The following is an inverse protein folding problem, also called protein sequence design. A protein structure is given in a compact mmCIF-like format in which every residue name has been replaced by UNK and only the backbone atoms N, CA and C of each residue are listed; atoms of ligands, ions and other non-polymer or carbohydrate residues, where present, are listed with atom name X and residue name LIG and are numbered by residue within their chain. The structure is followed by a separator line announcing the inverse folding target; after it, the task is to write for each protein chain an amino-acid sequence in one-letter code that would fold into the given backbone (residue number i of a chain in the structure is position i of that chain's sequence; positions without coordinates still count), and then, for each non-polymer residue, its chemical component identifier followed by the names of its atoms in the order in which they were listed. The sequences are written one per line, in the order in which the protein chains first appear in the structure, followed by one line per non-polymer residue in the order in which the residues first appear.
data_IF_535478919908
#
_entry.id   IF_535478919908
#
_cell.length_a   1.000
_cell.length_b   1.000
_cell.length_c   1.000
_cell.angle_alpha   90.00
_cell.angle_beta   90.00
_cell.angle_gamma   90.00
#
_symmetry.space_group_name_H-M   'P 1'
#
loop_
_entity.id
_entity.type
_entity.pdbx_description
1 polymer ?
#
# COMPACT_ATOMS: atom_id res chain seq x y z
N UNK A 1 0.49 17.68 13.28
CA UNK A 1 1.76 18.06 12.30
C UNK A 1 2.28 16.77 12.88
N UNK A 2 2.77 16.35 14.30
CA UNK A 2 3.22 15.42 14.47
C UNK A 2 2.63 13.61 14.05
N UNK A 3 1.22 13.50 14.25
CA UNK A 3 0.74 12.45 13.29
C UNK A 3 1.11 11.96 12.07
N UNK A 4 1.29 13.31 11.62
CA UNK A 4 1.53 13.32 9.90
C UNK A 4 2.65 13.07 9.42
N UNK A 5 3.90 13.62 10.12
CA UNK A 5 5.01 13.47 9.93
C UNK A 5 5.82 11.95 10.35
N UNK A 6 5.04 11.56 11.59
CA UNK A 6 4.99 10.17 12.28
C UNK A 6 4.54 9.26 10.82
N UNK A 7 3.65 9.76 9.93
CA UNK A 7 2.71 9.02 9.41
C UNK A 7 3.72 8.65 7.93
N UNK A 8 4.08 9.84 7.48
CA UNK A 8 5.33 9.87 6.33
C UNK A 8 6.43 9.19 7.02
N UNK A 9 7.38 8.71 8.27
CA UNK A 9 8.19 8.36 8.13
C UNK A 9 7.75 6.73 8.27
N UNK A 10 6.40 6.10 8.59
CA UNK A 10 6.37 4.76 8.94
C UNK A 10 5.87 4.10 7.49
N UNK A 11 5.42 5.49 6.42
CA UNK A 11 4.94 4.72 5.45
C UNK A 11 6.33 4.14 4.20
N UNK A 12 7.13 4.46 4.08
CA UNK A 12 7.98 3.96 3.54
C UNK A 12 8.53 2.13 4.10
N UNK A 13 8.43 2.18 5.05
CA UNK A 13 8.49 0.93 5.89
C UNK A 13 7.65 0.40 5.56
N UNK A 14 6.04 0.36 5.83
CA UNK A 14 4.89 -0.11 5.41
C UNK A 14 5.25 -0.55 3.38
N UNK A 15 5.24 0.14 2.79
CA UNK A 15 5.46 0.31 1.54
C UNK A 15 6.04 -1.48 1.56
N UNK A 16 7.59 -1.14 1.84
CA UNK A 16 8.60 -2.49 1.50
C UNK A 16 8.24 -3.78 2.21
N UNK A 17 7.65 -3.40 3.43
CA UNK A 17 6.75 -4.53 4.29
C UNK A 17 5.38 -5.05 3.15
N UNK A 18 4.69 -4.52 2.37
CA UNK A 18 3.81 -4.95 1.67
C UNK A 18 4.31 -5.55 0.62
N UNK A 19 5.22 -5.07 -0.51
CA UNK A 19 6.61 -5.89 -1.14
C UNK A 19 7.18 -7.20 -0.55
N UNK A 20 7.03 -6.84 0.23
CA UNK A 20 7.85 -8.14 0.72
C UNK A 20 6.52 -9.37 1.24
N UNK A 21 5.59 -9.18 1.36
CA UNK A 21 4.07 -9.73 1.84
C UNK A 21 4.33 -10.54 0.91
N UNK A 22 3.74 -9.52 -1.10
CA UNK A 22 3.39 -9.99 -2.20
C UNK A 22 4.95 -11.43 -2.36
N UNK A 23 6.02 -11.61 -2.05
CA UNK A 23 6.55 -12.35 -1.85
C UNK A 23 6.72 -13.37 -1.13
N UNK A 24 5.87 -12.89 0.13
CA UNK A 24 5.97 -14.21 1.23
C UNK A 24 4.43 -14.89 0.71
N UNK A 25 3.18 -14.04 0.06
CA UNK A 25 2.39 -14.87 -0.24
C UNK A 25 3.03 -15.93 -1.56
N UNK A 26 3.40 -15.13 -2.81
CA UNK A 26 4.11 -16.12 -4.02
C UNK A 26 4.76 -16.96 -3.77
N UNK A 27 5.65 -17.10 -2.73
CA UNK A 27 6.69 -18.91 -2.33
C UNK A 27 5.39 -19.43 -1.39
N UNK A 28 4.44 -18.86 -0.68
CA UNK A 28 3.16 -19.76 0.03
C UNK A 28 2.37 -20.74 -1.30
N UNK A 29 2.35 -19.74 -2.38
CA UNK A 29 1.62 -20.47 -3.34
C UNK A 29 2.31 -21.41 -4.37
N UNK A 30 3.73 -21.68 -4.04
CA UNK A 30 4.72 -22.18 -4.43
C UNK A 30 4.98 -22.09 -5.84
N UNK A 31 5.27 -20.35 -6.03
CA UNK A 31 6.09 -19.43 -7.15
C UNK A 31 7.07 -19.11 -6.57
N UNK A 32 7.89 -18.30 -7.43
CA UNK A 32 9.56 -17.55 -6.96
C UNK A 32 9.16 -16.50 -7.82
N UNK A 33 10.17 -15.67 -6.97
CA UNK A 33 10.19 -14.33 -7.30
C UNK A 33 11.42 -13.15 -6.49
N UNK A 34 11.67 -12.28 -6.84
CA UNK A 34 12.80 -11.23 -6.55
C UNK A 34 11.78 -10.14 -6.33
N UNK A 35 12.85 -9.73 -5.29
CA UNK A 35 11.99 -7.85 -4.63
C UNK A 35 13.18 -7.09 -5.09
N UNK A 36 13.00 -6.40 -6.26
CA UNK A 36 13.45 -5.17 -6.66
C UNK A 36 13.19 -4.22 -6.92
N UNK A 37 14.12 -3.19 -7.04
CA UNK A 37 13.89 -1.88 -7.08
C UNK A 37 14.02 -1.61 -8.42
N UNK A 38 12.37 -0.87 -9.05
CA UNK A 38 12.51 -0.65 -10.29
C UNK A 38 12.35 1.06 -10.40
N UNK A 39 11.77 1.44 -11.57
CA UNK A 39 11.66 2.98 -11.78
C UNK A 39 10.51 3.04 -12.12
N UNK A 40 9.88 4.24 -11.60
CA UNK A 40 8.34 4.42 -11.75
C UNK A 40 8.42 6.11 -12.17
N UNK A 41 7.84 5.68 -13.78
CA UNK A 41 7.67 7.40 -14.42
C UNK A 41 6.52 7.52 -13.94
N UNK A 42 6.22 9.17 -13.69
CA UNK A 42 5.36 9.89 -13.01
C UNK A 42 4.68 10.39 -14.17
N UNK A 43 3.57 9.78 -14.28
CA UNK A 43 2.71 10.20 -15.47
C UNK A 43 2.51 11.88 -15.85
N UNK A 44 2.70 12.96 -14.64
CA UNK A 44 2.96 14.84 -15.00
C UNK A 44 3.68 15.36 -14.90
N UNK A 45 5.15 14.62 -14.81
CA UNK A 45 6.40 15.21 -15.11
C UNK A 45 6.94 14.27 -15.84
N UNK A 46 8.39 14.84 -16.32
CA UNK A 46 9.38 14.22 -17.01
C UNK A 46 10.45 13.35 -15.97
N UNK A 47 10.08 12.65 -14.91
CA UNK A 47 10.46 12.28 -13.83
C UNK A 47 10.58 10.85 -13.01
N UNK A 48 11.21 10.43 -12.72
CA UNK A 48 10.66 8.75 -12.11
C UNK A 48 10.97 8.65 -10.34
N UNK A 49 10.24 8.05 -9.60
CA UNK A 49 10.79 7.71 -8.21
C UNK A 49 11.13 6.23 -8.47
N UNK A 50 11.90 5.57 -7.51
CA UNK A 50 12.40 4.17 -7.49
C UNK A 50 11.46 3.68 -6.48
N UNK A 51 11.11 2.60 -6.68
CA UNK A 51 10.03 1.87 -6.28
C UNK A 51 10.00 0.53 -6.01
N UNK A 52 9.89 -0.18 -4.91
CA UNK A 52 9.83 -1.46 -4.31
C UNK A 52 8.80 -2.14 -5.35
N UNK A 53 9.08 -3.76 -5.84
CA UNK A 53 8.14 -4.21 -6.52
C UNK A 53 8.58 -5.85 -6.56
N UNK A 54 7.83 -6.76 -6.12
CA UNK A 54 7.83 -8.18 -6.63
C UNK A 54 7.90 -8.74 -8.04
N UNK A 55 8.60 -9.17 -8.50
CA UNK A 55 8.70 -9.96 -9.53
C UNK A 55 8.77 -11.64 -9.91
N UNK A 56 8.18 -12.01 -11.14
CA UNK A 56 7.99 -13.60 -10.67
C UNK A 56 6.64 -14.49 -10.28
N UNK A 57 5.91 -13.64 -11.05
CA UNK A 57 4.42 -14.06 -10.62
C UNK A 57 3.64 -14.52 -11.59
N UNK A 58 3.88 -14.09 -12.96
CA UNK A 58 3.35 -14.40 -14.49
C UNK A 58 2.43 -15.58 -14.78
N UNK A 59 3.26 -16.81 -13.97
CA UNK A 59 2.23 -18.67 -14.04
C UNK A 59 1.18 -18.61 -12.85
N UNK A 60 0.73 -17.54 -12.15
CA UNK A 60 -0.45 -17.67 -11.46
C UNK A 60 -1.58 -17.53 -12.00
N UNK A 61 -2.66 -18.77 -11.73
CA UNK A 61 -4.04 -18.82 -12.73
C UNK A 61 -5.04 -17.67 -11.74
N UNK A 62 -6.00 -17.29 -12.09
CA UNK A 62 -6.79 -15.98 -11.87
C UNK A 62 -6.86 -15.91 -10.61
N UNK A 63 -7.25 -17.20 -9.62
CA UNK A 63 -7.61 -16.85 -8.42
C UNK A 63 -6.91 -16.75 -7.34
N UNK A 64 -4.93 -17.35 -7.96
CA UNK A 64 -3.74 -17.20 -7.41
C UNK A 64 -3.49 -15.55 -7.37
N UNK A 65 -3.43 -15.48 -8.74
CA UNK A 65 -3.32 -13.73 -8.65
C UNK A 65 -3.89 -12.64 -8.22
N UNK A 66 -5.51 -12.84 -7.74
CA UNK A 66 -5.50 -12.00 -6.93
C UNK A 66 -5.89 -12.46 -5.42
N UNK A 67 -5.43 -13.36 -4.77
CA UNK A 67 -4.83 -13.70 -3.44
C UNK A 67 -3.63 -13.07 -3.20
N UNK A 68 -2.58 -13.38 -4.22
CA UNK A 68 -1.23 -12.52 -4.24
C UNK A 68 -1.53 -10.69 -4.27
N UNK A 69 -2.10 -10.53 -5.24
CA UNK A 69 -2.59 -8.64 -5.25
C UNK A 69 -3.43 -8.25 -3.98
N UNK A 70 -4.13 -9.22 -3.49
CA UNK A 70 -4.85 -8.53 -1.91
C UNK A 70 -3.15 -8.90 -1.14
N UNK A 71 -2.95 -10.29 -1.07
CA UNK A 71 -2.60 -10.91 0.27
C UNK A 71 -1.21 -10.04 0.30
N UNK A 72 -0.43 -9.96 -0.42
CA UNK A 72 0.54 -8.85 -0.05
C UNK A 72 0.70 -7.36 0.90
N UNK A 73 -0.79 -6.19 0.59
CA UNK A 73 -1.35 -4.98 1.39
C UNK A 73 -1.67 -5.70 2.37
N UNK A 74 -2.69 -6.66 2.49
CA UNK A 74 -3.61 -6.96 3.79
C UNK A 74 -2.48 -7.73 4.68
N UNK A 75 -1.77 -8.26 4.33
CA UNK A 75 -0.85 -9.30 5.24
C UNK A 75 0.08 -8.07 6.32
N UNK A 76 0.73 -7.05 5.53
CA UNK A 76 1.53 -5.78 5.81
C UNK A 76 0.39 -5.00 6.69
N UNK A 77 -0.67 -4.92 6.41
CA UNK A 77 -1.81 -4.02 7.46
C UNK A 77 -1.70 -4.76 8.53
N UNK A 78 -1.68 -6.09 9.20
CA UNK A 78 -1.88 -7.31 10.65
C UNK A 78 -1.05 -6.27 11.47
N UNK A 79 0.25 -6.63 11.79
CA UNK A 79 1.54 -5.65 12.58
C UNK A 79 0.98 -4.42 12.45
N UNK A 80 0.59 -3.49 11.66
CA UNK A 80 0.39 -1.97 11.95
C UNK A 80 -0.82 -1.83 13.22
N UNK A 81 -2.03 -2.63 11.97
CA UNK A 81 -3.38 -3.16 13.20
C UNK A 81 -3.25 -3.48 14.67
N UNK A 82 -2.37 -4.24 14.82
CA UNK A 82 -1.83 -4.47 16.27
C UNK A 82 -1.24 -3.84 17.22
N UNK A 83 -0.49 -3.25 16.60
CA UNK A 83 0.38 -1.94 16.78
C UNK A 83 -0.97 -0.56 17.32
N UNK A 84 -1.68 -0.41 16.13
CA UNK A 84 -2.15 0.35 16.22
C UNK A 84 -3.37 0.74 17.48
N UNK A 85 -3.80 -0.49 17.89
CA UNK A 85 -4.97 -1.27 18.73
C UNK A 85 -4.11 -0.68 20.33
N UNK A 86 -2.73 -1.39 20.24
CA UNK A 86 -1.96 -1.53 21.21
C UNK A 86 -1.88 -0.03 22.31
N UNK A 87 -1.72 1.10 20.87
CA UNK A 87 -1.27 2.49 21.06
C UNK A 87 -2.41 3.20 21.90
N UNK A 88 -1.70 4.06 22.60
CA UNK A 88 -3.10 5.20 23.43
C UNK A 88 -3.64 6.13 22.37
N UNK A 89 -4.55 6.42 22.50
CA UNK A 89 -5.00 7.58 21.92
C UNK A 89 -4.05 8.86 21.19
N UNK A 90 -3.60 9.20 20.61
CA UNK A 90 -2.74 10.15 20.27
C UNK A 90 -2.11 10.08 18.84
N UNK A 91 -0.93 10.89 18.87
CA UNK A 91 -0.40 11.29 17.04
C UNK A 91 0.39 9.61 16.90
N UNK A 92 0.67 8.86 17.38
CA UNK A 92 1.37 7.30 16.94
C UNK A 92 0.09 6.63 16.85
N UNK A 93 -0.95 6.53 17.52
CA UNK A 93 -1.85 5.67 16.70
C UNK A 93 -2.78 6.11 15.81
N UNK A 94 -2.83 7.58 15.54
CA UNK A 94 -3.58 8.30 14.07
C UNK A 94 -2.36 7.62 12.85
N UNK A 95 -1.01 7.96 13.50
CA UNK A 95 -0.02 7.54 12.07
C UNK A 95 -0.22 6.19 11.68
N UNK A 96 -0.07 5.18 12.93
CA UNK A 96 -0.07 3.46 12.09
C UNK A 96 -1.95 3.05 11.78
N UNK A 97 -3.27 4.08 11.95
CA UNK A 97 -4.21 3.72 11.85
C UNK A 97 -4.57 4.59 9.85
N UNK A 98 -3.33 5.74 9.87
CA UNK A 98 -3.11 5.92 8.47
C UNK A 98 -2.63 4.90 7.22
N UNK A 99 -1.94 4.34 8.20
CA UNK A 99 -0.73 3.73 7.61
C UNK A 99 -1.80 2.03 7.05
N UNK A 100 -2.34 2.07 8.42
CA UNK A 100 -3.29 0.50 8.14
C UNK A 100 -4.07 1.00 6.83
N UNK A 101 -4.93 2.05 6.86
CA UNK A 101 -5.96 2.49 5.91
C UNK A 101 -4.95 2.90 4.85
N UNK A 102 -4.27 2.85 4.59
CA UNK A 102 -3.23 3.18 2.93
C UNK A 102 -3.18 1.40 2.58
N UNK A 103 -2.63 0.52 3.72
CA UNK A 103 -2.31 -0.95 2.55
C UNK A 103 -3.63 -1.16 2.55
N UNK A 104 -4.98 -0.79 3.46
CA UNK A 104 -6.14 -1.22 2.99
C UNK A 104 -6.89 -0.73 1.60
N UNK A 105 -6.05 0.33 1.39
CA UNK A 105 -6.46 1.31 -0.12
C UNK A 105 -6.03 0.01 -0.77
N UNK A 106 -4.49 -0.51 -0.59
CA UNK A 106 -3.70 -0.97 -1.71
C UNK A 106 -4.51 -2.20 -1.91
N UNK A 107 -4.73 -2.67 -0.56
CA UNK A 107 -5.36 -4.33 -0.84
C UNK A 107 -6.69 -4.54 -1.02
N UNK A 108 -7.35 -3.27 -2.25
CA UNK A 108 -8.63 -2.99 -2.82
C UNK A 108 -8.19 -2.71 -4.00
N UNK A 109 -7.59 -1.99 -4.11
CA UNK A 109 -7.06 -1.32 -5.72
C UNK A 109 -6.10 -2.46 -6.55
N UNK A 110 -4.99 -2.97 -6.00
CA UNK A 110 -4.36 -4.03 -6.69
C UNK A 110 -5.63 -5.36 -7.19
N UNK A 111 -5.93 -6.02 -6.66
CA UNK A 111 -7.08 -7.21 -7.20
C UNK A 111 -8.30 -6.24 -7.76
N UNK A 112 -8.51 -5.16 -7.41
CA UNK A 112 -9.81 -4.42 -8.42
C UNK A 112 -8.84 -3.76 -9.49
N UNK A 113 -7.91 -3.40 -9.85
CA UNK A 113 -7.74 -3.41 -10.85
C UNK A 113 -7.36 -4.67 -11.80
N UNK A 114 -6.80 -5.48 -11.34
CA UNK A 114 -6.58 -6.71 -12.32
C UNK A 114 -8.37 -7.11 -12.63
N UNK A 115 -9.02 -7.36 -11.57
CA UNK A 115 -10.57 -7.53 -12.06
C UNK A 115 -11.03 -6.49 -13.39
N UNK A 116 -10.61 -5.38 -13.47
CA UNK A 116 -10.95 -4.56 -14.04
C UNK A 116 -10.56 -4.74 -15.51
N UNK A 117 -9.08 -5.31 -15.65
CA UNK A 117 -8.77 -5.64 -16.51
C UNK A 117 -9.56 -7.11 -17.39
N UNK A 118 -9.72 -7.58 -16.98
CA UNK A 118 -10.53 -8.71 -17.23
C UNK A 118 -11.76 -8.35 -18.11
N UNK A 119 -12.41 -7.42 -17.84
CA UNK A 119 -13.78 -7.49 -18.53
C UNK A 119 -13.73 -6.12 -18.94
N UNK A 120 -13.01 -4.76 -18.73
CA UNK A 120 -12.96 -3.65 -19.27
C UNK A 120 -11.29 -2.91 -19.38
N UNK A 121 -11.17 -1.83 -20.20
CA UNK A 121 -10.06 -0.98 -20.02
C UNK A 121 -10.14 -0.29 -18.47
N UNK A 122 -9.27 -0.46 -17.57
CA UNK A 122 -9.08 0.28 -16.16
C UNK A 122 -8.94 1.97 -16.24
N UNK A 123 -9.09 2.82 -16.12
CA UNK A 123 -9.08 4.12 -16.40
C UNK A 123 -7.23 4.18 -16.12
N UNK A 124 -6.52 4.41 -16.68
CA UNK A 124 -5.06 4.55 -16.38
C UNK A 124 -4.59 5.14 -14.87
N UNK A 125 -5.47 6.39 -14.80
CA UNK A 125 -4.92 6.85 -13.52
C UNK A 125 -4.31 5.84 -12.30
N UNK A 126 -5.26 4.47 -12.23
CA UNK A 126 -5.07 3.93 -11.01
C UNK A 126 -3.78 3.20 -10.91
N UNK A 127 -2.96 3.42 -12.28
CA UNK A 127 -1.60 3.10 -12.00
C UNK A 127 -0.62 4.22 -12.01
N UNK A 128 -1.25 5.12 -11.75
CA UNK A 128 0.13 6.47 -11.80
C UNK A 128 0.38 6.60 -10.28
N UNK A 129 1.94 6.77 -10.67
CA UNK A 129 2.39 7.04 -8.92
C UNK A 129 1.83 8.70 -8.30
N UNK A 130 1.80 9.29 -8.76
CA UNK A 130 0.57 10.23 -8.89
C UNK A 130 -0.38 10.46 -7.76
N UNK A 131 -1.50 8.91 -8.53
CA UNK A 131 -2.65 8.88 -7.80
C UNK A 131 -1.93 8.04 -6.57
N UNK A 132 -1.36 6.91 -6.37
CA UNK A 132 -0.93 5.99 -5.54
C UNK A 132 -0.05 6.50 -4.44
N UNK A 133 0.52 7.62 -4.74
CA UNK A 133 1.32 8.46 -3.24
C UNK A 133 0.43 9.46 -3.06
N UNK A 134 -0.41 10.31 -4.38
CA UNK A 134 -1.58 11.47 -3.57
C UNK A 134 -2.63 10.71 -2.43
N UNK A 135 -3.43 9.69 -2.88
CA UNK A 135 -4.32 9.15 -1.95
C UNK A 135 -3.96 8.43 -0.77
N UNK A 136 -2.64 8.14 -0.50
CA UNK A 136 -1.77 8.19 0.84
C UNK A 136 -1.80 9.46 1.81
N UNK A 137 -0.57 10.20 1.02
CA UNK A 137 -0.77 11.77 1.19
C UNK A 137 -2.13 12.22 2.14
N UNK A 138 -3.45 11.96 1.23
CA UNK A 138 -4.59 12.37 1.47
C UNK A 138 -4.73 11.65 2.74
N UNK A 139 -4.69 10.02 3.33
CA UNK A 139 -5.33 9.68 4.16
C UNK A 139 -4.18 10.21 5.35
N UNK A 140 -3.46 10.03 5.08
CA UNK A 140 -2.46 10.74 6.44
C UNK A 140 -2.79 12.37 6.70
N UNK A 141 -3.02 13.33 5.53
CA UNK A 141 -3.88 14.41 6.37
C UNK A 141 -5.22 14.27 6.87
N UNK A 142 -5.91 13.62 6.47
CA UNK A 142 -7.38 13.21 7.32
C UNK A 142 -7.03 12.80 8.60
N UNK A 143 -6.05 11.97 9.10
CA UNK A 143 -5.89 11.00 10.26
C UNK A 143 -5.43 12.31 11.47
N UNK A 144 -4.32 12.86 10.59
CA UNK A 144 -3.64 13.85 11.12
C UNK A 144 -4.73 15.37 11.62
N UNK A 145 -5.38 15.86 10.89
CA UNK A 145 -6.23 16.75 10.86
C UNK A 145 -7.62 16.18 11.42
N UNK A 146 -8.32 14.97 11.70
CA UNK A 146 -8.98 14.40 12.82
C UNK A 146 -8.37 14.37 14.45
N UNK A 147 -7.36 13.94 14.28
CA UNK A 147 -6.67 14.17 15.67
C UNK A 147 -6.21 15.50 16.24
N UNK A 148 -6.07 16.68 15.44
CA UNK A 148 -6.34 18.09 15.62
C UNK A 148 -7.54 18.27 16.52
N UNK A 149 -8.83 18.05 15.64
CA UNK A 149 -10.35 18.53 15.84
C UNK A 149 -10.52 17.57 17.24
N UNK A 150 -10.03 16.76 17.04
CA UNK A 150 -10.54 15.49 18.63
C UNK A 150 -9.42 16.31 19.94
N UNK A 151 -8.67 17.51 19.51
CA UNK A 151 -7.74 17.78 20.81
C UNK A 151 -7.64 19.55 20.87
N UNK A 152 -8.98 19.88 20.18
CA UNK A 152 -9.63 21.02 19.98
C UNK A 152 -10.74 20.82 20.96
#
# INVERSE_FOLDING_TARGET
MKAFLLALVIFPVALLAHEGMHLVVLVGLGGHGDLIIRSWQLALADASLPAFHVTGGDALDPGRHLLFEFGGPALAAVPLAILAWQARPGAVRSALVANVAILAFFALLEPGYELLERGFTPPAFLIWPEFNYGVPLLLMLVFALRLRRARA
#
